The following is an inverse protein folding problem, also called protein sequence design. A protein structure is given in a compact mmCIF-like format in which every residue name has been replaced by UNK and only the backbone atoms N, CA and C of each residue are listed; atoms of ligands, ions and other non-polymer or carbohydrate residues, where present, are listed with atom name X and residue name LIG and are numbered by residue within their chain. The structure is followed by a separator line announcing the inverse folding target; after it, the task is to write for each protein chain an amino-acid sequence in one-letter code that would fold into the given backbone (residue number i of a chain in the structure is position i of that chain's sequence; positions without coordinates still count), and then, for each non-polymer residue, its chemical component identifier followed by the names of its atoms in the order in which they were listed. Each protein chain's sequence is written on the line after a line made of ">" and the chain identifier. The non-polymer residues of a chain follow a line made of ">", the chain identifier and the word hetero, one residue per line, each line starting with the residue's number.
data_IF_863263044258
#
_entry.id   IF_863263044258
#
_cell.length_a   1.000
_cell.length_b   1.000
_cell.length_c   1.000
_cell.angle_alpha   90.00
_cell.angle_beta   90.00
_cell.angle_gamma   90.00
#
_symmetry.space_group_name_H-M   'P 1'
#
loop_
_entity.id
_entity.type
_entity.pdbx_description
1 polymer ?
#
# COMPACT_ATOMS: atom_id res chain seq x y z
N UNK A 1 32.87 3.24 -18.23
CA UNK A 1 34.41 3.99 -18.19
C UNK A 1 33.94 3.90 -19.79
N UNK A 2 33.50 4.00 -20.52
CA UNK A 2 33.74 4.19 -22.55
C UNK A 2 32.32 4.74 -22.39
N UNK A 3 31.33 4.91 -21.52
CA UNK A 3 30.08 5.61 -21.87
C UNK A 3 30.66 7.46 -21.13
N UNK A 4 31.20 7.30 -20.07
CA UNK A 4 31.73 8.45 -19.34
C UNK A 4 32.80 8.60 -20.43
N UNK A 5 33.73 8.26 -21.39
CA UNK A 5 34.50 8.86 -22.35
C UNK A 5 33.76 9.57 -23.30
N UNK A 6 32.87 8.90 -23.41
CA UNK A 6 31.87 9.52 -24.60
C UNK A 6 30.82 11.00 -24.59
N UNK A 7 30.59 11.11 -23.14
CA UNK A 7 29.55 12.11 -22.84
C UNK A 7 28.17 11.48 -23.26
N UNK A 8 28.07 9.88 -23.03
CA UNK A 8 26.70 9.21 -23.49
C UNK A 8 25.94 8.69 -22.35
N UNK A 9 26.43 9.18 -20.95
CA UNK A 9 25.67 8.55 -19.50
C UNK A 9 24.34 8.49 -19.59
N UNK A 10 23.47 9.26 -20.13
CA UNK A 10 22.30 8.95 -20.50
C UNK A 10 21.39 7.98 -21.07
N UNK A 11 22.54 7.83 -22.07
CA UNK A 11 21.70 6.55 -23.04
C UNK A 11 22.04 5.31 -22.29
N UNK A 12 23.22 4.88 -21.68
CA UNK A 12 23.16 3.94 -20.87
C UNK A 12 22.75 3.90 -20.19
N UNK A 13 22.42 4.64 -19.01
CA UNK A 13 21.52 4.55 -17.56
C UNK A 13 20.08 4.46 -18.17
N UNK A 14 19.16 5.10 -19.23
CA UNK A 14 18.30 4.48 -19.80
C UNK A 14 17.97 2.64 -20.69
N UNK A 15 19.24 2.90 -20.85
CA UNK A 15 19.12 1.19 -21.51
C UNK A 15 19.08 -0.11 -20.56
N UNK A 16 19.95 0.51 -18.98
CA UNK A 16 19.87 -0.06 -17.92
C UNK A 16 18.50 -0.21 -17.10
N UNK A 17 17.50 0.58 -17.22
CA UNK A 17 16.37 0.68 -16.54
C UNK A 17 14.93 -0.43 -16.99
N UNK A 18 14.25 -0.62 -15.96
CA UNK A 18 13.48 -1.97 -16.30
C UNK A 18 12.46 -1.93 -17.61
N UNK A 19 12.52 -2.34 -18.43
CA UNK A 19 11.42 -2.68 -19.36
C UNK A 19 10.06 -2.43 -19.20
N UNK A 20 9.54 -2.43 -17.60
CA UNK A 20 8.23 -2.50 -17.29
C UNK A 20 7.23 -1.35 -17.48
N UNK A 21 5.87 -1.90 -17.89
CA UNK A 21 4.98 -0.63 -18.67
C UNK A 21 5.04 0.39 -16.81
N UNK A 22 4.31 -0.85 -16.12
CA UNK A 22 3.97 0.19 -15.21
C UNK A 22 5.79 0.90 -14.39
N UNK A 23 6.55 1.00 -14.75
CA UNK A 23 7.75 1.46 -14.27
C UNK A 23 7.64 2.98 -15.32
N UNK A 24 7.85 2.59 -16.54
CA UNK A 24 7.44 3.68 -17.24
C UNK A 24 6.71 4.83 -16.77
N UNK A 25 5.29 4.41 -16.88
CA UNK A 25 4.29 5.22 -16.57
C UNK A 25 4.33 5.86 -15.01
N UNK A 26 4.53 5.23 -14.25
CA UNK A 26 5.22 5.50 -12.69
C UNK A 26 6.45 6.92 -12.62
N UNK A 27 7.74 6.35 -13.51
CA UNK A 27 8.51 7.59 -14.02
C UNK A 27 8.20 8.76 -14.47
N UNK A 28 7.02 8.95 -15.54
CA UNK A 28 6.44 9.64 -16.25
C UNK A 28 5.60 10.54 -15.40
N UNK A 29 4.62 9.91 -14.48
CA UNK A 29 4.15 10.59 -13.55
C UNK A 29 4.72 11.46 -12.24
N UNK A 30 6.05 11.08 -11.83
CA UNK A 30 6.56 11.81 -11.27
C UNK A 30 6.77 13.82 -11.29
N UNK A 31 7.41 14.32 -12.52
CA UNK A 31 7.28 15.57 -12.24
C UNK A 31 6.26 15.98 -11.94
N UNK A 32 4.93 15.23 -12.90
CA UNK A 32 3.30 15.15 -12.45
C UNK A 32 2.97 16.08 -11.20
N UNK A 33 3.55 14.75 -10.10
CA UNK A 33 3.60 14.31 -8.64
C UNK A 33 3.76 15.61 -7.93
N UNK A 34 5.53 16.05 -8.31
CA UNK A 34 6.17 16.87 -8.01
C UNK A 34 5.61 18.56 -7.94
N UNK A 35 4.87 18.80 -8.95
CA UNK A 35 4.61 20.10 -9.60
C UNK A 35 3.34 20.46 -8.76
N UNK A 36 2.63 19.33 -8.10
CA UNK A 36 1.19 19.74 -7.36
C UNK A 36 1.73 18.93 -5.46
N UNK A 37 2.90 18.72 -5.43
CA UNK A 37 2.94 18.15 -3.95
C UNK A 37 3.78 19.08 -2.89
N UNK A 38 2.86 19.05 -2.04
CA UNK A 38 3.52 19.90 -0.55
C UNK A 38 4.23 18.84 0.49
N UNK A 39 5.79 19.06 0.19
CA UNK A 39 6.44 18.23 1.17
C UNK A 39 6.78 18.83 2.56
N UNK A 40 5.50 20.15 3.08
CA UNK A 40 5.64 20.60 4.44
C UNK A 40 5.49 19.27 5.49
N UNK A 41 6.77 19.78 6.54
CA UNK A 41 6.77 19.03 7.44
C UNK A 41 5.30 18.61 8.26
N UNK A 42 4.92 17.40 8.55
CA UNK A 42 3.67 16.90 9.20
C UNK A 42 3.62 16.30 10.47
N UNK A 43 2.98 16.46 11.67
CA UNK A 43 2.86 15.90 12.96
C UNK A 43 2.36 14.53 12.25
N UNK A 44 3.16 13.18 12.42
CA UNK A 44 3.01 11.62 12.18
C UNK A 44 1.80 11.55 13.47
N UNK A 45 1.00 10.63 13.18
CA UNK A 45 -0.26 10.03 14.25
C UNK A 45 0.15 8.42 14.71
N UNK A 46 1.07 7.91 15.68
CA UNK A 46 1.08 6.58 15.93
C UNK A 46 -0.54 6.11 15.93
N UNK A 47 -0.60 5.14 15.57
CA UNK A 47 -2.30 4.18 15.93
C UNK A 47 -1.79 2.68 15.48
N UNK A 48 -2.35 2.18 16.50
CA UNK A 48 -3.09 1.94 17.41
C UNK A 48 -2.06 2.94 18.99
N UNK A 49 -2.63 3.76 19.36
CA UNK A 49 -2.31 4.61 20.55
C UNK A 49 -2.29 3.98 21.81
N UNK A 50 -1.22 4.14 22.23
CA UNK A 50 -0.92 3.96 24.05
C UNK A 50 -1.27 4.93 24.95
N UNK A 51 -0.52 6.28 24.30
CA UNK A 51 -0.85 7.46 25.22
C UNK A 51 -2.20 8.30 24.72
N UNK A 52 -2.86 8.72 25.13
CA UNK A 52 -4.37 9.13 24.50
C UNK A 52 -4.36 10.25 24.92
N UNK A 53 -3.65 10.93 25.68
CA UNK A 53 -3.29 12.50 26.16
C UNK A 53 -2.55 13.05 24.96
N UNK A 54 -0.98 12.34 24.43
CA UNK A 54 -0.48 12.67 24.07
C UNK A 54 -0.54 12.39 22.08
N UNK A 55 -1.52 11.60 21.78
CA UNK A 55 -2.06 11.25 20.88
C UNK A 55 -3.32 12.31 20.41
N UNK A 56 -4.06 12.70 21.37
CA UNK A 56 -4.91 13.86 21.09
C UNK A 56 -4.31 15.04 20.89
N UNK A 57 -3.51 15.52 21.68
CA UNK A 57 -2.95 16.64 21.05
C UNK A 57 -1.96 16.44 19.77
N UNK A 58 -1.35 15.45 19.27
CA UNK A 58 -0.70 15.12 17.76
C UNK A 58 -2.06 15.31 16.78
N UNK A 59 -3.15 14.68 17.16
CA UNK A 59 -4.57 15.18 16.33
C UNK A 59 -4.81 16.30 16.39
N UNK A 60 -5.18 16.80 16.93
CA UNK A 60 -5.18 18.48 17.24
C UNK A 60 -4.45 19.21 16.27
N UNK A 61 -2.96 18.81 16.65
CA UNK A 61 -2.07 19.43 15.88
C UNK A 61 -2.00 19.39 13.86
N UNK A 62 -2.44 18.12 13.96
CA UNK A 62 -2.46 17.42 12.36
C UNK A 62 -3.73 17.71 11.85
N UNK A 63 -4.83 18.10 12.31
CA UNK A 63 -5.99 18.52 12.33
C UNK A 63 -6.19 20.03 11.52
N UNK A 64 -5.19 20.71 12.13
CA UNK A 64 -5.16 22.49 11.84
C UNK A 64 -3.84 22.15 10.71
N UNK A 65 -2.94 21.52 10.70
CA UNK A 65 -2.20 21.24 9.43
C UNK A 65 -3.14 21.11 8.14
N UNK A 66 -4.00 20.51 8.46
CA UNK A 66 -4.82 19.94 7.00
C UNK A 66 -6.06 21.36 7.02
N UNK A 67 -5.97 22.11 7.68
CA UNK A 67 -6.95 23.33 7.78
C UNK A 67 -8.20 23.31 7.55
N UNK A 68 -8.50 22.11 8.29
CA UNK A 68 -9.96 21.32 8.75
C UNK A 68 -10.19 22.20 10.13
N UNK A 69 -9.41 22.47 11.17
CA UNK A 69 -9.26 23.03 12.49
C UNK A 69 -8.64 24.50 11.97
N UNK A 70 -9.11 25.68 12.85
CA UNK A 70 -8.23 26.90 12.92
C UNK A 70 -7.76 26.63 14.04
N UNK A 71 -6.53 27.67 14.32
CA UNK A 71 -5.30 27.25 14.99
C UNK A 71 -6.31 27.92 16.43
N UNK A 72 -6.03 26.62 17.37
CA UNK A 72 -6.73 26.81 18.61
C UNK A 72 -5.55 26.51 19.72
N UNK A 73 -5.41 27.42 20.47
CA UNK A 73 -4.53 27.18 21.56
C UNK A 73 -5.24 26.40 22.49
N UNK A 74 -6.13 26.42 22.67
CA UNK A 74 -7.49 25.66 23.86
C UNK A 74 -7.49 24.52 23.70
N UNK A 75 -7.14 23.15 24.09
CA UNK A 75 -7.22 21.72 24.37
C UNK A 75 -8.89 22.00 24.28
N UNK A 76 -9.12 20.81 23.12
CA UNK A 76 -10.44 20.83 22.54
C UNK A 76 -11.08 19.57 23.60
N UNK A 77 -12.56 20.11 23.77
CA UNK A 77 -13.25 19.08 24.53
C UNK A 77 -13.62 17.76 23.55
N UNK A 78 -14.31 16.42 24.55
CA UNK A 78 -14.74 15.53 23.27
C UNK A 78 -15.67 15.76 22.40
N UNK A 79 -16.72 16.49 22.32
CA UNK A 79 -17.48 17.33 21.45
C UNK A 79 -17.02 17.67 20.46
N UNK A 80 -16.68 18.92 20.63
CA UNK A 80 -15.77 19.96 19.84
C UNK A 80 -15.06 18.43 18.37
N UNK A 81 -13.68 17.29 19.34
CA UNK A 81 -13.16 16.65 18.28
C UNK A 81 -14.14 15.83 17.77
N UNK A 82 -15.48 15.50 17.78
CA UNK A 82 -16.07 14.77 17.14
C UNK A 82 -16.68 15.25 15.74
N UNK A 83 -17.05 16.66 16.24
CA UNK A 83 -17.54 17.55 14.93
C UNK A 83 -16.12 17.85 14.32
N UNK A 84 -15.64 17.92 14.53
CA UNK A 84 -13.89 18.13 13.46
C UNK A 84 -13.83 16.59 12.91
N UNK A 85 -13.52 15.75 13.56
CA UNK A 85 -13.85 14.33 12.72
C UNK A 85 -14.51 14.49 11.76
N UNK A 86 -15.92 14.72 11.96
CA UNK A 86 -17.41 14.66 10.92
C UNK A 86 -16.71 15.73 10.11
N UNK A 87 -16.07 16.88 10.03
CA UNK A 87 -16.04 17.67 9.01
C UNK A 87 -15.07 16.80 8.10
N UNK A 88 -13.93 16.58 8.48
CA UNK A 88 -12.71 15.66 8.15
C UNK A 88 -13.33 14.27 7.35
N UNK A 89 -14.35 14.09 7.84
CA UNK A 89 -15.11 12.58 7.44
C UNK A 89 -15.72 13.02 6.29
N UNK A 90 -16.52 14.50 5.89
CA UNK A 90 -17.25 14.74 5.19
C UNK A 90 -16.14 15.26 4.01
N UNK A 91 -15.15 16.38 4.54
CA UNK A 91 -14.08 16.18 3.16
C UNK A 91 -13.59 15.35 2.18
N UNK A 92 -13.95 13.57 2.62
CA UNK A 92 -12.65 12.85 2.07
C UNK A 92 -14.08 11.78 2.11
N UNK A 93 -15.08 11.93 2.10
CA UNK A 93 -16.21 10.91 1.62
C UNK A 93 -16.14 9.51 2.99
N UNK A 94 -15.60 9.49 4.04
CA UNK A 94 -15.89 9.13 5.13
C UNK A 94 -17.28 8.97 5.68
N UNK A 95 -17.98 7.35 6.27
CA UNK A 95 -19.09 7.89 7.16
C UNK A 95 -18.77 8.75 8.35
N UNK A 96 -20.08 9.05 8.48
CA UNK A 96 -20.19 10.85 9.13
C UNK A 96 -20.54 10.08 10.63
N UNK A 97 -19.10 9.21 11.42
CA UNK A 97 -19.02 8.49 13.02
C UNK A 97 -18.76 9.71 13.87
N UNK A 98 -18.03 10.61 13.44
CA UNK A 98 -17.48 11.14 14.40
C UNK A 98 -16.32 10.77 15.26
N UNK A 99 -15.91 9.70 14.81
CA UNK A 99 -14.92 8.61 15.51
C UNK A 99 -13.81 8.53 15.04
N UNK A 100 -12.64 8.18 15.42
CA UNK A 100 -11.20 7.55 15.11
C UNK A 100 -11.46 6.11 14.35
N UNK A 101 -10.81 5.96 13.26
CA UNK A 101 -10.64 4.28 12.59
C UNK A 101 -9.37 4.63 11.89
N UNK A 102 -8.53 3.14 11.80
CA UNK A 102 -7.48 2.90 11.16
C UNK A 102 -7.71 3.75 9.58
N UNK A 103 -8.64 3.39 8.87
CA UNK A 103 -8.74 4.64 7.88
C UNK A 103 -8.69 5.89 7.49
N UNK A 104 -9.13 6.00 8.64
CA UNK A 104 -9.04 8.15 8.63
C UNK A 104 -7.55 8.11 9.46
N UNK A 105 -6.93 7.45 10.05
CA UNK A 105 -5.73 7.84 10.48
C UNK A 105 -4.49 7.49 9.16
N UNK A 106 -5.04 6.55 8.66
CA UNK A 106 -4.35 6.01 7.21
C UNK A 106 -3.87 6.96 6.38
N UNK A 107 -5.14 7.89 6.49
CA UNK A 107 -5.73 9.17 5.57
C UNK A 107 -4.45 10.53 6.19
N UNK A 108 -4.51 10.70 7.10
CA UNK A 108 -3.99 11.98 8.08
C UNK A 108 -2.53 11.57 7.88
N UNK A 109 -2.02 10.62 7.88
CA UNK A 109 -0.33 9.91 7.62
C UNK A 109 -0.22 9.81 6.08
N UNK A 110 -1.25 10.09 5.12
CA UNK A 110 -0.87 9.96 3.62
C UNK A 110 -0.56 11.11 3.12
N UNK A 111 0.66 11.94 3.67
CA UNK A 111 1.01 13.54 3.03
C UNK A 111 1.89 12.75 1.60
N UNK A 112 1.83 13.61 0.70
CA UNK A 112 2.84 13.83 -0.18
C UNK A 112 4.47 13.14 -0.09
N UNK A 113 4.99 13.55 1.40
CA UNK A 113 6.45 12.61 1.27
C UNK A 113 5.78 11.42 2.01
N UNK A 114 4.80 10.80 1.82
CA UNK A 114 4.60 9.37 2.12
C UNK A 114 4.31 8.81 1.03
N UNK A 115 3.48 9.69 -0.07
CA UNK A 115 3.31 9.44 -1.54
C UNK A 115 4.49 9.15 -2.27
N UNK A 116 5.61 10.21 -1.84
CA UNK A 116 6.64 10.12 -2.88
C UNK A 116 7.74 9.20 -2.54
N UNK A 117 8.14 8.53 -1.33
CA UNK A 117 8.26 7.45 -0.63
C UNK A 117 8.18 6.20 -0.73
N UNK A 118 6.82 6.18 -1.43
CA UNK A 118 5.68 4.74 -1.83
C UNK A 118 6.44 4.75 -3.54
N UNK A 119 6.38 6.01 -4.36
CA UNK A 119 7.04 5.89 -5.46
C UNK A 119 8.01 5.27 -6.06
N UNK A 120 9.05 6.11 -5.40
CA UNK A 120 10.40 6.02 -4.73
C UNK A 120 10.71 4.03 -4.61
N UNK A 121 10.11 3.59 -3.63
CA UNK A 121 10.46 2.54 -3.07
C UNK A 121 9.86 1.20 -4.30
N UNK A 122 8.40 2.01 -5.06
CA UNK A 122 8.14 0.73 -6.04
C UNK A 122 8.91 0.89 -6.95
N UNK A 123 9.23 2.03 -7.64
CA UNK A 123 10.81 2.37 -8.74
C UNK A 123 11.97 1.18 -8.77
N UNK A 124 12.16 1.29 -7.21
CA UNK A 124 13.59 0.68 -6.72
C UNK A 124 12.95 -1.06 -6.64
N UNK A 125 11.73 -1.47 -6.16
CA UNK A 125 11.52 -3.10 -6.53
C UNK A 125 11.11 -2.80 -8.58
N UNK A 126 10.83 -2.64 -9.27
CA UNK A 126 10.86 -2.98 -10.26
C UNK A 126 12.41 -2.90 -10.96
N UNK A 127 13.27 -2.63 -10.74
CA UNK A 127 14.90 -2.81 -10.83
C UNK A 127 14.96 -4.11 -10.36
N UNK A 128 14.60 -4.62 -9.15
CA UNK A 128 15.09 -6.36 -8.44
C UNK A 128 13.90 -6.85 -9.61
N UNK A 129 13.07 -7.17 -10.26
CA UNK A 129 12.34 -7.68 -11.49
C UNK A 129 13.35 -8.36 -12.60
N UNK A 130 13.29 -9.46 -13.21
CA UNK A 130 14.16 -9.81 -13.76
C UNK A 130 13.54 -9.08 -15.24
N UNK A 131 15.04 -9.00 -16.05
CA UNK A 131 15.25 -8.13 -17.32
C UNK A 131 13.95 -8.41 -18.36
N UNK A 132 13.21 -9.76 -18.45
CA UNK A 132 12.46 -9.73 -19.53
C UNK A 132 11.44 -10.92 -18.53
N UNK A 133 10.26 -10.56 -18.76
CA UNK A 133 9.11 -11.89 -18.85
C UNK A 133 9.40 -13.02 -19.98
N UNK A 134 8.64 -13.80 -19.30
CA UNK A 134 8.17 -14.96 -20.68
C UNK A 134 7.19 -14.30 -21.43
N UNK A 135 7.04 -14.63 -22.86
CA UNK A 135 5.98 -14.84 -23.25
C UNK A 135 4.37 -14.22 -22.87
N UNK A 136 3.96 -16.16 -22.05
CA UNK A 136 3.12 -16.61 -21.02
C UNK A 136 3.91 -16.34 -19.99
N UNK A 137 2.97 -15.71 -18.94
CA UNK A 137 3.38 -15.12 -17.52
C UNK A 137 1.98 -15.08 -16.73
N UNK A 138 2.39 -15.52 -15.17
CA UNK A 138 1.22 -15.23 -14.21
C UNK A 138 1.76 -14.29 -13.29
N UNK A 139 1.32 -12.89 -13.21
CA UNK A 139 1.71 -12.00 -12.12
C UNK A 139 0.60 -11.83 -10.84
N UNK A 140 1.28 -12.10 -9.91
CA UNK A 140 0.54 -11.40 -8.66
C UNK A 140 0.86 -10.63 -8.09
N UNK A 141 -0.12 -9.11 -8.05
CA UNK A 141 -0.23 -7.99 -7.08
C UNK A 141 -0.28 -8.25 -5.83
N UNK A 142 0.57 -8.98 -5.35
CA UNK A 142 0.15 -9.24 -3.21
C UNK A 142 -0.94 -7.78 -2.77
N UNK A 143 0.17 -6.63 -3.20
CA UNK A 143 -0.76 -5.73 -2.20
C UNK A 143 -2.31 -5.10 -3.21
N UNK A 144 -2.42 -5.64 -4.44
CA UNK A 144 -3.68 -5.42 -5.17
C UNK A 144 -4.59 -5.92 -4.81
N UNK A 145 -4.35 -7.15 -3.99
CA UNK A 145 -4.73 -8.29 -4.11
C UNK A 145 -5.52 -9.14 -5.77
N UNK A 146 -4.44 -8.95 -6.36
CA UNK A 146 -5.01 -9.41 -7.83
C UNK A 146 -4.26 -10.04 -8.46
N UNK A 147 -4.29 -11.25 -9.14
CA UNK A 147 -3.58 -12.50 -10.16
C UNK A 147 -3.93 -11.95 -11.63
N UNK A 148 -3.04 -11.91 -12.44
CA UNK A 148 -2.94 -11.67 -14.01
C UNK A 148 -2.43 -12.76 -14.40
N UNK A 149 -2.88 -12.95 -15.86
CA UNK A 149 -2.60 -13.82 -16.67
C UNK A 149 -2.27 -13.21 -18.01
N UNK A 150 -1.06 -12.84 -18.05
CA UNK A 150 -0.55 -11.97 -19.21
C UNK A 150 -0.13 -13.19 -20.52
N UNK A 151 -0.42 -13.01 -21.80
CA UNK A 151 0.47 -13.67 -23.15
C UNK A 151 0.34 -12.76 -23.77
N UNK A 152 1.75 -12.40 -24.61
CA UNK A 152 2.13 -11.59 -25.56
C UNK A 152 1.70 -10.42 -25.17
N UNK A 153 2.00 -9.90 -24.15
CA UNK A 153 2.25 -8.54 -23.52
C UNK A 153 0.03 -7.87 -23.31
N UNK A 154 -0.86 -9.02 -23.54
CA UNK A 154 -2.30 -9.34 -23.60
C UNK A 154 -2.56 -9.99 -21.89
N UNK A 155 -3.31 -9.09 -21.62
CA UNK A 155 -4.15 -9.60 -20.39
C UNK A 155 -4.85 -10.47 -20.44
N UNK A 156 -4.96 -11.75 -20.53
CA UNK A 156 -5.72 -13.34 -20.88
C UNK A 156 -6.67 -13.25 -19.77
N UNK A 157 -6.36 -13.10 -18.63
CA UNK A 157 -7.03 -13.16 -17.43
C UNK A 157 -6.70 -12.41 -16.40
N UNK A 158 -8.08 -11.77 -15.29
CA UNK A 158 -7.32 -11.62 -14.15
C UNK A 158 -8.08 -11.99 -13.40
N UNK A 159 -7.88 -12.16 -11.86
CA UNK A 159 -8.80 -12.53 -10.85
C UNK A 159 -8.39 -11.85 -9.14
N UNK A 160 -9.04 -11.85 -8.66
CA UNK A 160 -8.76 -11.60 -7.17
C UNK A 160 -8.32 -12.91 -6.01
N UNK A 161 -7.05 -12.50 -5.36
CA UNK A 161 -6.62 -13.58 -4.46
C UNK A 161 -6.55 -13.02 -3.17
N UNK A 162 -6.66 -14.08 -2.30
CA UNK A 162 -6.50 -14.07 -0.96
C UNK A 162 -4.92 -14.02 -0.57
N UNK A 163 -4.38 -13.40 0.11
CA UNK A 163 -3.03 -13.04 0.85
C UNK A 163 -2.97 -13.33 2.14
N UNK A 164 -1.62 -13.45 2.59
CA UNK A 164 -1.71 -13.54 4.27
C UNK A 164 -1.82 -12.60 4.96
N UNK A 165 -1.52 -12.81 6.14
CA UNK A 165 -2.24 -11.52 7.06
C UNK A 165 -0.71 -10.73 7.51
N UNK A 166 -1.04 -9.53 7.98
CA UNK A 166 0.57 -9.33 9.08
C UNK A 166 1.48 -10.69 9.44
N UNK A 167 0.88 -11.25 10.10
CA UNK A 167 1.66 -12.81 11.05
C UNK A 167 1.81 -13.56 10.11
N UNK A 168 0.85 -13.77 9.16
CA UNK A 168 1.25 -15.01 8.07
C UNK A 168 1.40 -14.46 6.79
N UNK A 169 2.49 -13.63 6.28
CA UNK A 169 2.70 -13.18 4.71
C UNK A 169 2.93 -13.81 3.58
N UNK A 170 1.75 -13.68 2.64
CA UNK A 170 2.62 -14.65 1.73
C UNK A 170 3.94 -14.25 1.59
N UNK A 171 4.91 -14.82 0.98
CA UNK A 171 5.96 -14.48 0.76
C UNK A 171 6.16 -13.81 -0.94
N UNK A 172 6.92 -13.19 -1.59
CA UNK A 172 7.31 -12.69 -2.35
C UNK A 172 8.16 -14.46 -3.20
N UNK A 173 7.74 -14.83 -4.55
CA UNK A 173 8.50 -15.68 -5.04
C UNK A 173 8.13 -15.65 -6.46
N UNK A 174 9.43 -16.10 -7.32
CA UNK A 174 9.38 -16.60 -8.93
C UNK A 174 9.23 -18.17 -8.54
N UNK A 175 8.49 -18.37 -9.48
CA UNK A 175 8.64 -20.04 -9.85
C UNK A 175 7.84 -20.18 -11.04
N UNK A 176 8.00 -21.58 -11.91
CA UNK A 176 7.25 -22.09 -13.24
C UNK A 176 5.94 -22.84 -13.09
N UNK A 177 5.27 -22.83 -13.63
CA UNK A 177 3.69 -23.90 -13.68
C UNK A 177 4.19 -24.81 -13.98
N UNK A 178 4.43 -26.06 -13.51
CA UNK A 178 4.94 -27.63 -14.12
C UNK A 178 4.14 -28.40 -14.81
N UNK A 179 2.56 -28.79 -13.86
CA UNK A 179 1.75 -29.19 -13.44
C UNK A 179 0.32 -28.79 -13.01
N UNK A 180 -0.47 -29.36 -13.71
CA UNK A 180 -2.24 -28.80 -13.01
C UNK A 180 -2.64 -30.62 -12.68
N UNK A 181 -3.17 -30.32 -11.26
CA UNK A 181 -3.86 -31.44 -11.15
C UNK A 181 -5.53 -30.95 -10.82
N UNK A 182 -5.99 -31.83 -11.60
CA UNK A 182 -7.75 -31.73 -11.64
C UNK A 182 -8.13 -32.11 -10.20
N UNK A 183 -9.08 -31.76 -9.65
CA UNK A 183 -10.17 -32.05 -8.93
C UNK A 183 -9.23 -32.63 -7.71
N UNK A 184 -8.31 -31.81 -6.77
CA UNK A 184 -6.97 -31.99 -5.83
C UNK A 184 -8.15 -32.06 -4.66
N UNK A 185 -7.64 -33.04 -3.88
CA UNK A 185 -7.97 -33.57 -2.46
C UNK A 185 -7.16 -32.70 -1.88
N UNK A 186 -8.14 -32.09 -0.64
CA UNK A 186 -7.25 -31.42 -0.11
C UNK A 186 -6.92 -31.69 1.36
N UNK A 187 -5.56 -32.29 2.20
CA UNK A 187 -5.68 -32.93 3.37
C UNK A 187 -5.49 -31.50 4.23
N UNK A 188 -6.36 -31.55 5.00
CA UNK A 188 -6.14 -30.28 5.93
C UNK A 188 -5.26 -30.62 6.85
N UNK A 189 -3.91 -30.04 7.01
CA UNK A 189 -2.72 -30.02 7.94
C UNK A 189 -3.30 -29.67 9.56
N UNK A 190 -3.06 -30.88 10.60
CA UNK A 190 -3.18 -30.89 11.80
C UNK A 190 -3.16 -29.74 12.59
N UNK A 191 -2.11 -28.36 12.18
CA UNK A 191 -2.37 -27.14 12.96
C UNK A 191 -3.69 -26.58 12.51
N UNK A 192 -4.31 -26.56 11.67
CA UNK A 192 -5.98 -25.93 11.14
C UNK A 192 -6.42 -26.74 11.65
N UNK A 193 -6.19 -27.89 11.80
CA UNK A 193 -7.28 -29.10 12.73
C UNK A 193 -7.61 -28.44 13.84
N UNK A 194 -6.34 -28.88 14.90
CA UNK A 194 -6.92 -28.27 16.32
C UNK A 194 -6.62 -26.75 16.58
N UNK A 195 -6.32 -25.91 15.83
CA UNK A 195 -5.87 -24.50 16.19
C UNK A 195 -7.32 -23.35 15.84
N UNK A 196 -7.98 -24.60 14.96
CA UNK A 196 -9.22 -23.66 13.94
C UNK A 196 -10.48 -23.73 13.54
N UNK A 197 -10.38 -25.44 13.82
CA UNK A 197 -11.77 -26.41 13.46
C UNK A 197 -12.37 -26.59 14.60
N UNK A 198 -11.48 -27.78 15.25
CA UNK A 198 -11.81 -28.10 16.58
C UNK A 198 -12.21 -27.19 17.62
N UNK A 199 -11.61 -26.30 18.19
CA UNK A 199 -12.22 -25.00 18.75
C UNK A 199 -13.99 -24.57 18.71
N UNK A 200 -13.66 -24.74 17.02
CA UNK A 200 -15.34 -23.92 16.08
C UNK A 200 -16.63 -25.30 16.38
N UNK A 201 -15.81 -26.45 16.54
CA UNK A 201 -16.78 -27.43 16.15
C UNK A 201 -17.34 -27.97 18.00
N UNK A 202 -16.64 -27.67 18.95
CA UNK A 202 -16.74 -27.87 20.31
C UNK A 202 -17.62 -26.24 20.97
N UNK A 203 -17.41 -25.52 20.49
CA UNK A 203 -18.39 -24.18 20.74
C UNK A 203 -19.89 -24.27 19.93
N UNK A 204 -20.00 -25.16 19.24
CA UNK A 204 -21.40 -25.84 18.34
C UNK A 204 -22.05 -26.98 19.15
N UNK A 205 -21.50 -27.68 20.14
CA UNK A 205 -21.86 -28.78 20.42
C UNK A 205 -22.32 -28.40 22.21
#
# INVERSE_FOLDING_TARGET
>A
YEALQQGNVDSVLHGLEPKYRGYDSLKAYIPEFLAHASFAPYTYLPYPYTDSVRFFTLLQKRLEETGILSDSTEAMDTTAFKTVIRKYQKKYGFRLTGRISDPLIDKLNNTDEEKFKRIAITLDRYKQLPDSLPETYVWVNLPAYMLEVWDDDSLVFSSRVIVGGPQTRTPVLNSEISNFITMPQWTVPYSIIFKEMLPKILENV
#
